data_IF_015936577633
#
_entry.id   IF_015936577633
#
_cell.length_a   1.000
_cell.length_b   1.000
_cell.length_c   1.000
_cell.angle_alpha   90.00
_cell.angle_beta   90.00
_cell.angle_gamma   90.00
#
_symmetry.space_group_name_H-M   'P 1'
#
loop_
_entity.id
_entity.type
_entity.pdbx_description
1 polymer ?
#
# COMPACT_ATOMS: atom_id res chain seq x y z
N UNK A 1 3.54 1.85 -27.74
CA UNK A 1 4.44 2.26 -26.39
C UNK A 1 3.39 2.20 -25.19
N UNK A 2 3.31 1.18 -24.42
CA UNK A 2 1.92 1.46 -23.15
C UNK A 2 2.74 2.63 -22.80
N UNK A 3 1.93 3.76 -22.19
CA UNK A 3 2.63 4.89 -21.24
C UNK A 3 3.16 4.70 -19.96
N UNK A 4 3.93 5.34 -19.39
CA UNK A 4 4.11 5.32 -17.85
C UNK A 4 3.25 5.40 -17.67
N UNK A 5 3.01 5.27 -16.29
CA UNK A 5 1.82 5.57 -15.24
C UNK A 5 2.01 5.10 -13.97
N UNK A 6 2.24 6.07 -12.83
CA UNK A 6 2.28 6.00 -11.68
C UNK A 6 1.54 4.83 -10.91
N UNK A 7 2.17 3.59 -10.20
CA UNK A 7 1.15 3.18 -9.78
C UNK A 7 1.18 3.16 -7.78
N UNK A 8 0.21 3.00 -8.03
CA UNK A 8 0.26 3.02 -6.04
C UNK A 8 0.31 1.51 -5.58
N UNK A 9 0.90 1.01 -5.25
CA UNK A 9 1.34 0.05 -4.13
C UNK A 9 0.46 -0.44 -3.42
N UNK A 10 -0.55 -1.37 -3.62
CA UNK A 10 -1.49 -1.85 -2.52
C UNK A 10 -0.93 -3.10 -2.67
N UNK A 11 -1.76 -4.41 -1.66
CA UNK A 11 -1.74 -5.49 -1.41
C UNK A 11 -2.97 -6.47 -1.26
N UNK A 12 -3.09 -7.52 -1.66
CA UNK A 12 -4.06 -8.09 -1.52
C UNK A 12 -3.81 -9.38 -0.50
N UNK A 13 -4.64 -9.45 0.30
CA UNK A 13 -4.62 -10.73 1.39
C UNK A 13 -4.55 -12.26 0.54
N UNK A 14 -3.68 -12.98 1.39
CA UNK A 14 -3.38 -14.30 0.82
C UNK A 14 -4.92 -14.70 1.11
N UNK A 15 -5.37 -16.32 1.00
CA UNK A 15 -6.54 -17.17 0.79
C UNK A 15 -6.86 -17.35 2.10
N UNK A 16 -5.55 -17.66 3.34
CA UNK A 16 -5.56 -18.70 4.29
C UNK A 16 -5.60 -17.15 4.74
N UNK A 17 -5.49 -15.88 5.24
CA UNK A 17 -5.16 -14.62 5.70
C UNK A 17 -6.00 -14.69 6.92
N UNK A 18 -6.86 -14.95 7.04
CA UNK A 18 -7.81 -15.27 8.07
C UNK A 18 -7.86 -16.09 8.91
N UNK A 19 -7.03 -17.13 8.96
CA UNK A 19 -6.71 -18.81 9.57
C UNK A 19 -5.29 -17.99 9.99
N UNK A 20 -4.29 -17.72 9.53
CA UNK A 20 -3.03 -17.11 10.28
C UNK A 20 -3.37 -15.76 11.09
N UNK A 21 -3.71 -14.92 10.76
CA UNK A 21 -4.33 -13.79 11.75
C UNK A 21 -4.91 -14.45 12.93
N UNK A 22 -6.24 -15.71 12.81
CA UNK A 22 -6.59 -15.87 14.29
C UNK A 22 -5.52 -16.93 15.01
N UNK A 23 -4.60 -17.61 14.57
CA UNK A 23 -3.05 -17.61 15.33
C UNK A 23 -2.57 -17.01 16.17
N UNK A 24 -2.73 -15.16 16.30
CA UNK A 24 -2.28 -14.55 17.27
C UNK A 24 -3.28 -14.01 17.88
N UNK A 25 -4.60 -13.85 16.87
CA UNK A 25 -5.72 -13.31 18.07
C UNK A 25 -7.40 -13.87 17.35
N UNK A 26 -7.86 -15.37 17.88
CA UNK A 26 -8.95 -15.81 17.46
C UNK A 26 -10.04 -15.30 16.66
N UNK A 27 -10.19 -13.91 17.56
CA UNK A 27 -11.44 -12.82 17.78
C UNK A 27 -10.83 -11.53 16.73
N UNK A 28 -11.25 -11.37 15.56
CA UNK A 28 -11.32 -10.22 14.88
C UNK A 28 -11.35 -9.07 15.86
N UNK A 29 -12.03 -8.58 16.67
CA UNK A 29 -11.77 -7.90 17.46
C UNK A 29 -10.60 -7.23 18.49
N UNK A 30 -9.50 -8.57 18.50
CA UNK A 30 -8.72 -8.39 19.45
C UNK A 30 -7.49 -8.55 18.11
N UNK A 31 -7.53 -8.65 17.22
CA UNK A 31 -6.51 -8.19 16.40
C UNK A 31 -6.69 -6.91 16.13
N UNK A 32 -8.29 -6.16 15.51
CA UNK A 32 -8.20 -5.03 15.69
C UNK A 32 -7.57 -4.24 16.65
N UNK A 33 -7.48 -4.42 18.21
CA UNK A 33 -7.26 -3.87 19.02
C UNK A 33 -5.65 -4.09 19.14
N UNK A 34 -4.58 -4.57 18.69
CA UNK A 34 -3.89 -5.05 18.59
C UNK A 34 -2.63 -4.10 17.57
N UNK A 35 -3.55 -4.18 16.49
CA UNK A 35 -2.65 -3.42 15.41
C UNK A 35 -3.27 -2.00 15.59
N UNK A 36 -4.40 -1.82 16.39
CA UNK A 36 -4.44 -0.06 16.29
C UNK A 36 -5.71 -0.25 14.65
N UNK A 37 -6.62 -1.30 14.35
CA UNK A 37 -7.14 -1.22 13.16
C UNK A 37 -8.72 -0.77 13.27
N UNK A 38 -9.17 0.09 12.92
CA UNK A 38 -10.52 0.16 12.78
C UNK A 38 -11.31 -1.59 12.41
N UNK A 39 -12.51 -1.98 13.02
CA UNK A 39 -12.79 -2.66 12.65
C UNK A 39 -13.53 -3.01 11.21
N UNK A 40 -13.87 -1.78 10.83
CA UNK A 40 -14.43 -1.88 9.73
C UNK A 40 -13.71 -1.76 8.46
N UNK A 41 -12.36 -1.35 9.06
CA UNK A 41 -10.94 -1.28 8.38
C UNK A 41 -11.18 -2.69 7.64
N UNK A 42 -10.43 -3.80 8.65
CA UNK A 42 -10.16 -5.31 8.36
C UNK A 42 -11.62 -5.89 8.23
N UNK A 43 -12.48 -5.67 7.88
CA UNK A 43 -13.88 -6.00 6.84
C UNK A 43 -13.74 -6.03 5.69
N UNK A 44 -13.23 -4.78 5.43
CA UNK A 44 -12.96 -4.09 4.39
C UNK A 44 -11.99 -5.11 3.62
N UNK A 45 -10.90 -5.53 4.31
CA UNK A 45 -9.89 -5.83 3.37
C UNK A 45 -10.22 -7.72 3.40
N UNK A 46 -10.69 -7.99 4.03
CA UNK A 46 -11.61 -9.69 3.68
C UNK A 46 -11.94 -9.28 2.44
N UNK A 47 -13.74 -8.50 2.75
CA UNK A 47 -14.70 -8.08 1.56
C UNK A 47 -14.28 -7.81 0.13
N UNK A 48 -13.20 -6.38 0.16
CA UNK A 48 -12.13 -6.08 -1.08
C UNK A 48 -11.11 -6.89 -1.77
N UNK A 49 -10.68 -7.65 -0.87
CA UNK A 49 -9.49 -8.49 -1.35
C UNK A 49 -8.02 -7.25 -1.28
N UNK A 50 -8.38 -6.01 -0.88
CA UNK A 50 -6.91 -5.05 -1.20
C UNK A 50 -6.98 -4.24 -0.37
N UNK A 51 -5.70 -4.07 0.34
CA UNK A 51 -5.57 -2.87 0.93
C UNK A 51 -4.01 -1.79 0.78
N UNK A 52 -4.08 -0.81 1.37
CA UNK A 52 -2.94 -0.03 1.23
C UNK A 52 -1.72 -0.48 1.73
N UNK A 53 -0.32 -0.19 1.50
CA UNK A 53 0.98 -0.67 1.68
C UNK A 53 0.90 -0.30 3.53
N UNK A 54 0.24 0.89 3.56
CA UNK A 54 0.50 1.29 5.23
C UNK A 54 -0.50 0.25 6.23
N UNK A 55 -1.26 0.06 5.34
CA UNK A 55 -2.24 -0.94 6.44
C UNK A 55 -1.78 -2.34 6.50
N UNK A 56 -1.30 -3.09 5.38
CA UNK A 56 -0.43 -3.98 5.04
C UNK A 56 0.72 -4.25 5.88
N UNK A 57 1.55 -3.38 6.00
CA UNK A 57 3.06 -3.27 7.26
C UNK A 57 2.62 -2.95 8.25
N UNK A 58 1.41 -2.46 9.17
CA UNK A 58 0.68 -2.70 9.83
C UNK A 58 0.42 -3.74 10.52
N UNK A 59 -0.70 -4.12 9.55
CA UNK A 59 -0.75 -5.89 10.21
C UNK A 59 0.56 -6.61 10.24
N UNK A 60 1.51 -6.52 8.95
CA UNK A 60 2.80 -7.85 9.60
C UNK A 60 3.73 -7.19 10.23
N UNK A 61 3.64 -6.15 10.93
CA UNK A 61 4.24 -5.70 12.12
C UNK A 61 3.97 -6.30 13.03
N UNK A 62 2.76 -6.57 13.67
CA UNK A 62 1.97 -6.82 15.11
C UNK A 62 2.21 -8.49 14.52
N UNK A 63 2.02 -9.16 13.30
CA UNK A 63 2.02 -10.65 13.34
C UNK A 63 3.22 -10.67 13.32
N UNK A 64 4.76 -10.03 13.20
CA UNK A 64 6.10 -10.30 12.94
C UNK A 64 6.38 -10.54 14.55
N UNK A 65 5.97 -9.31 15.08
CA UNK A 65 5.70 -9.43 16.99
C UNK A 65 5.01 -10.88 17.41
N UNK A 66 4.22 -10.53 16.95
CA UNK A 66 3.58 -12.24 17.96
C UNK A 66 4.28 -13.30 17.47
N UNK A 67 4.83 -13.52 16.29
CA UNK A 67 5.61 -14.88 15.46
C UNK A 67 7.20 -15.37 16.60
N UNK A 68 7.55 -13.76 16.86
CA UNK A 68 9.07 -13.68 16.93
C UNK A 68 10.31 -14.18 16.76
N UNK A 69 9.99 -14.83 15.69
CA UNK A 69 11.09 -15.55 14.61
C UNK A 69 10.66 -14.93 13.29
N UNK A 70 9.80 -14.05 12.90
CA UNK A 70 9.85 -13.45 11.43
C UNK A 70 10.36 -12.30 11.30
N UNK A 71 10.80 -12.02 10.03
CA UNK A 71 10.61 -10.44 9.97
C UNK A 71 9.92 -9.53 9.60
N UNK A 72 9.60 -8.54 9.78
CA UNK A 72 8.12 -7.84 9.03
C UNK A 72 8.04 -8.15 7.54
N UNK A 73 9.03 -8.34 6.72
CA UNK A 73 9.12 -8.29 5.20
C UNK A 73 8.19 -9.96 4.88
N UNK A 74 8.94 -10.52 5.37
CA UNK A 74 8.40 -12.03 5.46
C UNK A 74 7.06 -12.42 6.41
N UNK A 75 6.35 -11.77 7.56
CA UNK A 75 5.59 -11.65 8.01
C UNK A 75 4.33 -10.80 6.23
N UNK A 76 4.45 -9.31 5.72
CA UNK A 76 4.38 -9.11 4.50
C UNK A 76 3.76 -10.26 3.67
N UNK A 77 5.13 -10.95 3.20
CA UNK A 77 5.30 -12.25 2.36
C UNK A 77 4.09 -12.94 2.82
N UNK A 78 4.51 -13.40 3.79
CA UNK A 78 3.33 -14.32 4.36
C UNK A 78 1.87 -14.18 4.32
N UNK A 79 1.74 -12.91 4.34
CA UNK A 79 -0.08 -12.19 4.77
C UNK A 79 -0.50 -12.10 3.65
N UNK A 80 0.43 -11.05 2.66
CA UNK A 80 -0.23 -10.50 1.48
C UNK A 80 0.61 -10.89 0.14
N UNK A 81 -0.19 -10.37 -1.18
CA UNK A 81 0.47 -10.82 -2.04
C UNK A 81 0.30 -8.99 -3.40
N UNK A 82 1.81 -8.49 -3.27
CA UNK A 82 1.86 -7.02 -3.78
C UNK A 82 0.67 -6.68 -5.43
N UNK A 83 -0.45 -6.16 -4.93
CA UNK A 83 -0.97 -6.05 -6.28
C UNK A 83 -1.23 -4.54 -6.76
N UNK A 84 0.10 -3.69 -7.29
CA UNK A 84 -0.11 -2.70 -7.99
C UNK A 84 -1.31 -2.22 -8.63
N UNK A 85 -1.87 -1.06 -8.40
CA UNK A 85 -2.71 -0.22 -9.69
C UNK A 85 -2.21 0.93 -10.24
N UNK A 86 -2.91 1.73 -11.13
CA UNK A 86 -2.82 2.38 -11.70
C UNK A 86 -3.32 3.78 -10.50
N UNK A 87 -2.97 4.82 -10.45
CA UNK A 87 -2.64 5.81 -9.76
C UNK A 87 -4.13 6.55 -10.73
N UNK A 88 -5.23 7.07 -10.18
CA UNK A 88 -6.16 8.06 -10.98
C UNK A 88 -6.14 9.27 -10.36
N UNK A 89 -5.71 10.32 -10.71
CA UNK A 89 -6.12 11.34 -10.54
C UNK A 89 -7.39 12.48 -11.36
N UNK A 90 -8.31 13.37 -10.10
CA UNK A 90 -8.94 14.15 -10.64
C UNK A 90 -8.78 15.18 -12.00
N UNK A 91 -9.63 15.05 -13.16
CA UNK A 91 -9.33 16.14 -14.28
C UNK A 91 -9.51 17.61 -13.69
N UNK A 92 -9.02 19.07 -13.38
CA UNK A 92 -8.79 20.02 -13.04
C UNK A 92 -10.34 20.55 -13.90
N UNK A 93 -11.67 20.74 -12.74
CA UNK A 93 -13.05 21.42 -13.35
C UNK A 93 -13.75 20.52 -14.40
N UNK A 94 -13.31 19.40 -14.09
CA UNK A 94 -14.71 18.07 -14.74
C UNK A 94 -14.49 17.11 -13.29
N UNK A 95 -15.61 16.62 -13.49
CA UNK A 95 -15.73 15.22 -13.13
C UNK A 95 -15.29 14.10 -13.35
N UNK A 96 -14.21 13.61 -13.88
CA UNK A 96 -13.15 12.61 -15.12
C UNK A 96 -12.03 13.00 -14.28
N UNK A 97 -11.57 11.42 -14.14
CA UNK A 97 -10.41 11.11 -13.54
C UNK A 97 -9.46 10.74 -14.73
N UNK A 98 -8.03 10.92 -14.62
CA UNK A 98 -7.05 10.31 -15.38
C UNK A 98 -5.96 9.47 -14.89
N UNK A 99 -5.44 8.66 -15.51
CA UNK A 99 -4.83 8.17 -14.90
C UNK A 99 -3.16 9.10 -15.19
N UNK A 100 -3.10 9.03 -13.73
CA UNK A 100 -1.43 9.52 -13.27
C UNK A 100 -0.67 9.72 -13.62
N UNK A 101 0.30 10.09 -15.04
CA UNK A 101 1.70 9.51 -15.32
C UNK A 101 3.07 9.58 -14.40
N UNK A 102 3.38 9.03 -14.86
CA UNK A 102 4.73 8.66 -13.75
C UNK A 102 5.57 10.64 -13.93
N UNK A 103 5.84 10.83 -13.20
CA UNK A 103 6.98 11.82 -12.91
C UNK A 103 8.17 11.91 -13.78
N UNK A 104 8.78 12.60 -14.69
CA UNK A 104 9.31 12.77 -15.53
C UNK A 104 10.62 12.18 -14.37
N UNK A 105 11.91 11.29 -14.20
CA UNK A 105 13.19 11.75 -13.48
C UNK A 105 13.73 13.12 -13.18
N UNK A 106 13.56 13.40 -11.98
CA UNK A 106 14.42 14.83 -11.70
C UNK A 106 15.27 14.67 -12.17
N UNK A 107 15.39 14.64 -13.53
CA UNK A 107 17.22 15.05 -14.18
C UNK A 107 16.98 16.22 -14.86
N UNK A 108 16.82 17.87 -13.93
CA UNK A 108 17.26 18.88 -14.40
C UNK A 108 16.60 19.66 -13.33
N UNK A 109 17.58 19.93 -12.08
CA UNK A 109 17.91 21.04 -11.24
C UNK A 109 19.42 20.95 -11.60
N UNK A 110 19.80 20.93 -12.73
CA UNK A 110 21.15 21.81 -12.23
C UNK A 110 21.48 23.09 -13.53
N UNK A 111 21.77 24.25 -13.26
CA UNK A 111 22.77 25.33 -14.07
C UNK A 111 21.69 26.02 -15.35
N UNK A 112 21.15 26.62 -15.09
CA UNK A 112 21.51 27.56 -16.26
C UNK A 112 21.09 29.41 -15.53
N UNK A 113 22.47 29.56 -14.80
CA UNK A 113 22.85 30.92 -14.16
C UNK A 113 23.82 31.15 -15.03
N UNK A 114 23.76 32.71 -15.90
CA UNK A 114 24.09 33.71 -16.01
C UNK A 114 24.47 33.37 -17.87
N UNK A 115 24.53 34.51 -18.57
CA UNK A 115 24.62 36.19 -18.24
C UNK A 115 24.28 37.41 -19.15
N UNK A 116 23.58 38.80 -18.84
CA UNK A 116 23.71 39.35 -19.71
C UNK A 116 24.57 39.77 -20.64
N UNK A 117 24.71 40.28 -21.66
CA UNK A 117 25.54 40.96 -22.77
C UNK A 117 25.67 40.40 -24.01
N UNK A 118 25.85 40.90 -25.35
CA UNK A 118 25.54 41.68 -26.08
C UNK A 118 24.42 42.37 -26.79
#
# INVERSE_FOLDING_TARGET
>A
MPHPYELAQTYAPRPDFAERIATIAPKPGEFCRLTGLPYATYMRILRVGRTSKRTALRIARVYAWANDQISVREALDLLFVPRPRVVMEPVPGTNRFRRRADDPPSDAQSAFHGSAGD
#
